data_IF_842809338355
#
_entry.id   IF_842809338355
#
_cell.length_a   1.000
_cell.length_b   1.000
_cell.length_c   1.000
_cell.angle_alpha   90.00
_cell.angle_beta   90.00
_cell.angle_gamma   90.00
#
_symmetry.space_group_name_H-M   'P 1'
#
loop_
_entity.id
_entity.type
_entity.pdbx_description
1 polymer ?
#
# COMPACT_ATOMS: atom_id res chain seq x y z
N UNK A 1 -3.46 -14.91 -21.47
CA UNK A 1 -3.37 -15.84 -20.44
C UNK A 1 -4.49 -16.47 -20.30
N UNK A 2 -4.61 -17.41 -19.59
CA UNK A 2 -5.49 -18.73 -19.67
C UNK A 2 -5.93 -18.03 -18.02
N UNK A 3 -7.40 -18.11 -17.62
CA UNK A 3 -7.48 -17.72 -16.39
C UNK A 3 -7.13 -18.41 -15.03
N UNK A 4 -6.53 -19.97 -15.24
CA UNK A 4 -5.94 -19.90 -14.14
C UNK A 4 -4.17 -19.69 -13.89
N UNK A 5 -3.82 -19.11 -14.86
CA UNK A 5 -2.84 -18.24 -14.38
C UNK A 5 -2.99 -16.69 -14.56
N UNK A 6 -4.01 -15.98 -14.55
CA UNK A 6 -4.44 -14.83 -13.87
C UNK A 6 -3.45 -13.87 -12.84
N UNK A 7 -3.44 -12.92 -12.80
CA UNK A 7 -2.51 -11.74 -11.99
C UNK A 7 -2.61 -12.18 -10.54
N UNK A 8 -4.35 -12.38 -10.39
CA UNK A 8 -4.78 -12.90 -8.62
C UNK A 8 -3.66 -14.25 -8.54
N UNK A 9 -4.32 -15.01 -9.76
CA UNK A 9 -3.56 -16.74 -9.01
C UNK A 9 -2.02 -16.52 -8.86
N UNK A 10 -1.37 -15.67 -9.73
CA UNK A 10 -0.04 -15.45 -9.34
C UNK A 10 0.33 -15.54 -8.04
N UNK A 11 -0.51 -14.20 -7.49
CA UNK A 11 -0.32 -13.33 -6.29
C UNK A 11 -0.79 -14.04 -5.17
N UNK A 12 -1.69 -15.51 -5.62
CA UNK A 12 -1.46 -16.23 -4.51
C UNK A 12 -0.45 -16.67 -3.48
N UNK A 13 0.15 -16.99 -4.55
CA UNK A 13 1.45 -17.71 -3.89
C UNK A 13 2.52 -16.56 -4.12
N UNK A 14 2.16 -15.54 -3.76
CA UNK A 14 3.29 -14.63 -3.08
C UNK A 14 4.30 -13.77 -4.85
N UNK A 15 3.59 -14.22 -6.31
CA UNK A 15 4.10 -13.48 -7.25
C UNK A 15 4.11 -12.16 -7.43
N UNK A 16 5.10 -11.39 -7.81
CA UNK A 16 4.84 -10.33 -8.03
C UNK A 16 5.22 -9.84 -10.13
N UNK A 17 4.63 -9.58 -10.83
CA UNK A 17 4.74 -9.15 -12.25
C UNK A 17 6.27 -8.08 -12.34
N UNK A 18 7.10 -8.61 -12.80
CA UNK A 18 8.00 -7.70 -12.78
C UNK A 18 8.52 -7.39 -14.59
N UNK A 19 8.18 -7.82 -15.20
CA UNK A 19 8.22 -8.43 -17.00
C UNK A 19 7.50 -9.40 -17.45
N UNK A 20 7.59 -9.44 -18.87
CA UNK A 20 6.72 -10.28 -20.26
C UNK A 20 7.29 -11.63 -19.38
N UNK A 21 5.92 -12.48 -18.98
CA UNK A 21 6.24 -13.44 -18.54
C UNK A 21 7.25 -13.38 -17.68
N UNK A 22 7.37 -13.06 -16.69
CA UNK A 22 8.51 -13.17 -15.84
C UNK A 22 7.63 -12.63 -14.56
N UNK A 23 7.75 -13.53 -13.13
CA UNK A 23 7.48 -13.42 -11.87
C UNK A 23 8.35 -13.07 -11.03
N UNK A 24 8.42 -12.64 -10.15
CA UNK A 24 9.49 -12.79 -8.56
C UNK A 24 8.93 -12.98 -7.36
N UNK A 25 8.72 -13.60 -6.26
CA UNK A 25 8.32 -14.01 -5.35
C UNK A 25 8.86 -12.33 -4.73
N UNK A 26 7.71 -11.58 -3.72
CA UNK A 26 7.74 -10.63 -3.12
C UNK A 26 8.42 -11.03 -1.98
N UNK A 27 8.77 -12.41 -0.85
CA UNK A 27 8.99 -12.60 0.16
C UNK A 27 10.36 -13.28 -0.40
N UNK A 28 10.54 -14.45 -0.83
CA UNK A 28 11.85 -14.47 -0.93
C UNK A 28 12.75 -14.43 -2.04
N UNK A 29 12.14 -13.48 -3.07
CA UNK A 29 12.82 -13.18 -4.37
C UNK A 29 12.85 -14.01 -5.67
N UNK A 30 12.92 -15.38 -5.13
CA UNK A 30 12.67 -16.01 -6.54
C UNK A 30 12.26 -15.69 -7.50
N UNK A 31 12.38 -16.89 -8.77
CA UNK A 31 12.36 -16.04 -9.83
C UNK A 31 11.43 -16.89 -10.44
N UNK A 32 10.50 -17.01 -11.53
CA UNK A 32 9.18 -18.17 -12.18
C UNK A 32 9.02 -17.39 -13.55
N UNK A 33 10.02 -17.68 -14.54
CA UNK A 33 8.97 -17.59 -16.09
C UNK A 33 7.76 -18.64 -16.22
N UNK A 34 6.90 -17.64 -16.79
CA UNK A 34 5.16 -18.17 -16.93
C UNK A 34 4.91 -17.96 -18.28
N UNK A 35 6.11 -18.21 -19.51
CA UNK A 35 6.14 -18.14 -20.48
C UNK A 35 5.41 -19.42 -21.32
N UNK A 36 4.02 -19.45 -21.99
CA UNK A 36 3.18 -20.21 -22.64
C UNK A 36 3.89 -20.93 -24.11
N UNK A 37 3.98 -21.81 -24.87
CA UNK A 37 3.99 -22.32 -25.90
C UNK A 37 2.79 -21.17 -26.52
N UNK A 38 2.85 -21.66 -27.88
CA UNK A 38 1.36 -21.22 -29.10
C UNK A 38 0.85 -22.07 -28.62
N UNK A 39 -0.86 -21.49 -28.44
CA UNK A 39 -2.16 -22.07 -28.10
C UNK A 39 -2.56 -23.39 -29.04
N UNK A 40 -1.61 -23.53 -30.09
CA UNK A 40 -2.25 -24.25 -30.99
C UNK A 40 -1.85 -26.02 -31.39
N UNK A 41 -0.75 -25.84 -30.55
CA UNK A 41 0.06 -27.02 -30.02
C UNK A 41 -0.74 -27.60 -28.47
N UNK A 42 -1.82 -28.21 -28.27
CA UNK A 42 -2.45 -28.35 -27.53
C UNK A 42 -1.99 -28.82 -26.20
N UNK A 43 -1.63 -30.02 -26.78
CA UNK A 43 -0.87 -30.96 -25.57
C UNK A 43 0.57 -30.40 -24.98
N UNK A 44 1.18 -29.70 -25.53
CA UNK A 44 2.77 -29.05 -24.86
C UNK A 44 1.89 -27.61 -24.25
N UNK A 45 0.61 -26.89 -24.58
CA UNK A 45 0.04 -25.86 -24.09
C UNK A 45 -0.14 -26.25 -22.42
N UNK A 46 -1.27 -27.36 -22.31
CA UNK A 46 -1.70 -27.42 -21.62
C UNK A 46 -0.92 -28.08 -20.23
N UNK A 47 0.44 -29.10 -20.87
CA UNK A 47 1.31 -29.79 -19.88
C UNK A 47 1.99 -28.48 -19.10
N UNK A 48 2.52 -27.41 -20.13
CA UNK A 48 3.05 -25.94 -19.49
C UNK A 48 2.10 -25.62 -18.53
N UNK A 49 0.74 -25.03 -18.84
CA UNK A 49 0.03 -24.75 -18.01
C UNK A 49 -0.13 -25.49 -16.57
N UNK A 50 0.27 -26.40 -16.50
CA UNK A 50 -0.24 -27.36 -15.37
C UNK A 50 1.22 -27.15 -14.54
N UNK A 51 2.88 -27.20 -15.77
CA UNK A 51 3.63 -26.87 -15.12
C UNK A 51 3.78 -25.71 -14.08
N UNK A 52 3.69 -24.34 -14.45
CA UNK A 52 3.44 -23.34 -14.31
C UNK A 52 2.33 -23.21 -13.10
N UNK A 53 1.46 -23.57 -13.21
CA UNK A 53 0.67 -23.65 -11.95
C UNK A 53 1.03 -24.10 -10.99
N UNK A 54 1.85 -25.88 -10.75
CA UNK A 54 2.62 -25.84 -10.00
C UNK A 54 3.44 -25.51 -9.32
N UNK A 55 4.23 -25.05 -10.05
CA UNK A 55 5.61 -23.94 -9.50
C UNK A 55 5.23 -22.74 -8.97
N UNK A 56 4.17 -21.96 -9.73
CA UNK A 56 3.12 -20.82 -8.75
C UNK A 56 3.51 -21.16 -6.89
N UNK A 57 3.12 -22.69 -6.92
CA UNK A 57 3.24 -22.68 -5.29
C UNK A 57 4.92 -23.28 -4.96
N UNK A 58 5.77 -24.32 -6.00
CA UNK A 58 6.36 -24.93 -5.41
C UNK A 58 7.81 -24.23 -5.83
N UNK A 59 7.90 -23.65 -6.44
CA UNK A 59 8.82 -22.68 -7.31
C UNK A 59 9.66 -21.53 -6.39
N UNK A 60 10.04 -21.70 -4.86
CA UNK A 60 10.50 -20.59 -4.20
C UNK A 60 11.60 -21.32 -3.71
N UNK A 61 12.31 -20.23 -2.79
CA UNK A 61 13.49 -20.70 -1.83
C UNK A 61 12.87 -21.11 -0.55
N UNK A 62 14.12 -22.25 -0.46
CA UNK A 62 13.98 -22.22 1.10
C UNK A 62 13.53 -21.81 2.21
N UNK A 63 12.42 -21.76 3.19
CA UNK A 63 11.95 -21.64 4.02
C UNK A 63 11.09 -19.76 3.78
N UNK A 64 10.47 -19.77 2.29
CA UNK A 64 9.50 -19.06 1.74
C UNK A 64 7.77 -19.47 2.74
N UNK A 65 7.33 -18.63 2.64
CA UNK A 65 5.96 -19.24 3.84
C UNK A 65 4.86 -19.40 2.52
N UNK A 66 4.96 -18.82 1.31
CA UNK A 66 3.81 -18.73 0.57
C UNK A 66 3.40 -20.47 -0.21
N UNK A 67 4.63 -21.51 -0.35
CA UNK A 67 4.09 -22.36 -0.33
C UNK A 67 2.99 -23.15 0.79
N UNK A 68 3.33 -23.07 2.12
CA UNK A 68 2.83 -23.80 2.63
C UNK A 68 1.35 -22.62 3.60
N UNK A 69 1.34 -21.24 3.54
CA UNK A 69 0.67 -20.16 3.93
C UNK A 69 0.20 -19.43 2.78
N UNK A 70 -0.63 -19.99 1.33
CA UNK A 70 -1.00 -19.01 0.02
C UNK A 70 -2.03 -18.42 0.63
N UNK A 71 -2.26 -17.10 0.40
CA UNK A 71 -3.48 -16.26 0.43
C UNK A 71 -4.23 -16.79 0.48
N UNK A 72 -5.51 -16.56 1.33
CA UNK A 72 -6.90 -17.35 1.22
C UNK A 72 -7.28 -16.88 0.48
N UNK A 73 -8.18 -17.50 -0.55
CA UNK A 73 -9.08 -17.13 -1.96
C UNK A 73 -10.32 -15.79 -1.38
N UNK A 74 -10.75 -15.77 0.01
CA UNK A 74 -11.57 -15.07 0.07
C UNK A 74 -11.07 -13.37 0.08
N UNK A 75 -9.75 -13.49 0.18
CA UNK A 75 -9.12 -11.83 0.18
C UNK A 75 -8.70 -11.60 -1.51
N UNK A 76 -9.17 -12.43 -2.56
CA UNK A 76 -9.35 -11.29 -3.87
C UNK A 76 -10.42 -12.19 -4.69
N UNK A 77 -11.82 -12.43 -3.83
CA UNK A 77 -12.73 -13.13 -4.49
C UNK A 77 -13.52 -11.18 -4.30
N UNK A 78 -14.07 -10.73 -5.26
CA UNK A 78 -15.06 -9.59 -5.43
C UNK A 78 -15.69 -10.40 -4.25
N UNK A 79 -16.49 -9.61 -3.44
CA UNK A 79 -18.05 -10.02 -2.84
C UNK A 79 -18.92 -9.99 -3.60
N UNK A 80 -19.39 -11.28 -4.31
CA UNK A 80 -20.80 -11.40 -4.60
C UNK A 80 -21.96 -10.57 -4.68
N UNK A 81 -21.51 -9.30 -3.37
CA UNK A 81 -22.58 -8.33 -2.88
C UNK A 81 -23.31 -7.94 -4.10
N UNK A 82 -24.97 -7.94 -4.05
CA UNK A 82 -25.86 -6.60 -4.75
C UNK A 82 -25.13 -5.29 -4.59
N UNK A 83 -25.40 -4.68 -6.45
CA UNK A 83 -24.35 -3.50 -6.19
C UNK A 83 -24.99 -2.49 -5.11
N UNK A 84 -25.89 -2.43 -4.54
CA UNK A 84 -26.35 -1.42 -3.93
C UNK A 84 -26.00 -1.45 -2.27
N UNK A 85 -25.70 -3.07 -1.77
CA UNK A 85 -24.66 -3.53 -0.67
C UNK A 85 -23.38 -2.90 -0.99
N UNK A 86 -22.59 -2.93 -2.20
CA UNK A 86 -21.84 -2.37 -2.32
C UNK A 86 -21.35 -1.00 -2.34
N UNK A 87 -22.18 -0.33 -2.62
CA UNK A 87 -22.03 1.26 -3.26
C UNK A 87 -22.43 1.68 -1.53
N UNK A 88 -23.55 1.15 -0.71
CA UNK A 88 -23.71 1.64 0.39
C UNK A 88 -22.71 1.18 1.40
N UNK A 89 -21.37 -0.17 1.62
CA UNK A 89 -20.67 0.36 2.22
C UNK A 89 -19.18 0.83 1.78
N UNK A 90 -19.48 1.20 0.65
CA UNK A 90 -18.43 1.95 0.45
C UNK A 90 -18.61 3.57 0.46
N UNK A 91 -19.77 4.15 0.78
CA UNK A 91 -20.14 5.17 1.23
C UNK A 91 -20.57 5.53 2.63
N UNK A 92 -20.33 4.31 3.63
CA UNK A 92 -20.46 4.33 4.52
C UNK A 92 -18.78 4.83 5.15
N UNK A 93 -17.62 3.51 4.42
CA UNK A 93 -16.13 4.07 4.61
C UNK A 93 -15.99 5.47 4.38
N UNK A 94 -16.94 5.98 2.74
CA UNK A 94 -16.03 7.46 2.58
C UNK A 94 -16.16 8.28 3.90
N UNK A 95 -17.84 8.31 4.04
CA UNK A 95 -18.07 8.90 5.27
C UNK A 95 -16.95 8.79 6.51
N UNK A 96 -16.98 7.83 7.00
CA UNK A 96 -15.91 8.16 8.55
C UNK A 96 -14.81 8.81 7.82
N UNK A 97 -14.00 8.26 6.73
CA UNK A 97 -13.03 8.37 6.30
C UNK A 97 -12.75 10.16 6.08
N UNK A 98 -13.85 10.82 5.83
CA UNK A 98 -14.09 12.02 5.23
C UNK A 98 -13.67 13.06 6.82
N UNK A 99 -14.09 12.06 7.81
CA UNK A 99 -14.24 12.84 9.20
C UNK A 99 -12.76 12.85 10.00
N UNK A 100 -11.61 12.17 9.18
CA UNK A 100 -10.55 12.44 9.58
C UNK A 100 -9.76 13.78 8.90
N UNK A 101 -10.40 14.00 7.89
CA UNK A 101 -10.10 15.55 7.46
C UNK A 101 -8.37 15.71 7.10
N UNK A 102 -7.55 16.75 7.38
CA UNK A 102 -6.54 16.59 7.20
C UNK A 102 -5.25 15.65 7.90
N UNK A 103 -5.91 14.72 8.57
CA UNK A 103 -5.21 13.60 9.63
C UNK A 103 -5.00 12.42 8.47
N UNK A 104 -5.91 12.38 6.78
CA UNK A 104 -5.44 11.26 5.82
C UNK A 104 -4.14 11.34 5.46
N UNK A 105 -3.34 10.31 5.15
CA UNK A 105 -2.13 10.18 4.20
C UNK A 105 -1.99 10.97 3.08
N UNK A 106 -1.12 12.22 3.02
CA UNK A 106 -1.30 13.01 2.43
C UNK A 106 -0.81 12.23 0.70
N UNK A 107 -1.53 11.96 -0.01
CA UNK A 107 -1.60 11.61 -1.41
C UNK A 107 -0.48 12.54 -2.34
N UNK A 108 1.07 12.34 -2.82
CA UNK A 108 2.05 12.69 -3.40
C UNK A 108 1.43 12.69 -5.06
N UNK A 109 1.17 13.43 -6.02
CA UNK A 109 0.74 14.07 -7.01
C UNK A 109 1.75 13.03 -7.71
N UNK A 110 2.90 12.56 -7.81
CA UNK A 110 3.08 11.22 -8.75
C UNK A 110 2.87 10.03 -8.44
N UNK A 111 2.06 9.47 -7.45
CA UNK A 111 1.73 8.32 -7.05
C UNK A 111 -0.09 8.29 -7.29
N UNK A 112 -0.25 9.37 -7.53
CA UNK A 112 -1.49 9.67 -8.75
C UNK A 112 -1.34 9.63 -9.48
N UNK A 113 0.00 10.11 -10.68
CA UNK A 113 0.32 9.78 -11.87
C UNK A 113 -0.06 8.41 -12.01
N UNK A 114 1.19 7.86 -11.48
CA UNK A 114 1.15 6.86 -12.10
C UNK A 114 -0.06 5.68 -11.96
N UNK A 115 -1.11 5.93 -10.70
CA UNK A 115 -2.98 5.48 -10.63
C UNK A 115 -3.63 6.02 -12.19
N UNK A 116 -3.20 6.84 -12.68
CA UNK A 116 -3.52 7.91 -13.49
C UNK A 116 -3.47 7.57 -14.82
N UNK A 117 -1.87 6.86 -15.50
CA UNK A 117 -1.26 6.52 -16.37
C UNK A 117 -1.76 5.43 -16.92
N UNK A 118 -2.00 4.44 -16.19
CA UNK A 118 -2.52 3.10 -17.08
C UNK A 118 -4.30 2.91 -16.83
N UNK A 119 -4.51 4.24 -17.65
CA UNK A 119 -5.96 4.68 -18.21
C UNK A 119 -6.84 5.02 -16.69
N UNK A 120 -7.44 6.12 -16.72
CA UNK A 120 -8.42 6.85 -15.97
C UNK A 120 -8.02 7.58 -14.95
N UNK A 121 -7.90 8.88 -15.34
CA UNK A 121 -8.47 9.90 -14.09
C UNK A 121 -9.67 10.00 -14.00
N UNK A 122 -10.31 9.70 -14.94
CA UNK A 122 -11.60 9.54 -14.55
C UNK A 122 -12.60 8.77 -13.77
N UNK A 123 -12.09 7.42 -13.04
CA UNK A 123 -13.30 7.15 -12.32
C UNK A 123 -12.76 7.49 -10.91
N UNK A 124 -11.72 8.30 -10.46
CA UNK A 124 -12.09 9.00 -8.57
C UNK A 124 -12.88 9.96 -9.36
N UNK A 125 -13.02 11.07 -10.01
CA UNK A 125 -14.43 11.80 -10.29
C UNK A 125 -15.40 11.70 -10.82
N UNK A 126 -15.72 10.48 -11.26
CA UNK A 126 -16.82 9.61 -11.63
C UNK A 126 -17.14 8.86 -10.16
N UNK A 127 -16.65 8.73 -9.56
CA UNK A 127 -16.72 8.17 -8.23
C UNK A 127 -17.38 9.42 -7.11
N UNK A 128 -16.31 10.47 -7.14
CA UNK A 128 -17.01 11.79 -6.47
C UNK A 128 -18.60 11.82 -6.41
N UNK A 129 -18.80 11.99 -7.94
CA UNK A 129 -19.68 12.69 -9.06
C UNK A 129 -21.21 11.52 -8.75
N UNK A 130 -20.76 10.22 -8.23
CA UNK A 130 -21.73 9.09 -7.75
C UNK A 130 -21.52 9.44 -6.38
N UNK A 131 -21.23 9.98 -5.43
CA UNK A 131 -21.26 9.89 -4.12
C UNK A 131 -22.18 10.82 -4.18
N UNK A 132 -21.77 12.22 -4.78
CA UNK A 132 -22.88 13.48 -4.76
C UNK A 132 -23.97 13.26 -4.73
N UNK A 133 -24.66 12.22 -5.85
CA UNK A 133 -25.63 11.48 -6.50
C UNK A 133 -26.50 11.06 -5.52
N UNK A 134 -25.77 10.07 -5.04
CA UNK A 134 -26.09 9.42 -3.71
C UNK A 134 -26.76 9.70 -2.72
N UNK A 135 -25.71 11.49 -2.15
CA UNK A 135 -26.33 12.27 -1.29
C UNK A 135 -27.50 12.66 -1.34
N UNK A 136 -27.37 13.38 -2.97
CA UNK A 136 -28.32 14.18 -3.01
C UNK A 136 -29.78 13.07 -3.16
N UNK A 137 -29.75 11.96 -3.47
CA UNK A 137 -30.99 10.92 -3.62
C UNK A 137 -31.12 10.10 -2.16
N UNK A 138 -30.52 10.58 -1.10
CA UNK A 138 -31.04 10.09 0.07
C UNK A 138 -31.16 11.46 0.99
N UNK A 139 -31.17 12.85 0.33
CA UNK A 139 -31.75 13.77 1.20
C UNK A 139 -30.46 14.20 2.30
N UNK A 140 -29.05 13.76 1.76
CA UNK A 140 -28.45 14.01 2.99
C UNK A 140 -27.18 15.25 2.94
N UNK A 141 -26.74 16.06 3.76
CA UNK A 141 -25.71 16.79 3.24
C UNK A 141 -24.57 16.50 2.79
N UNK A 142 -23.67 17.07 1.75
CA UNK A 142 -23.20 16.66 1.24
C UNK A 142 -21.68 17.17 1.92
N UNK A 143 -20.43 16.60 1.74
CA UNK A 143 -19.21 16.50 2.76
C UNK A 143 -18.87 18.00 2.69
N UNK A 144 -18.16 18.68 3.54
CA UNK A 144 -18.05 19.74 3.59
C UNK A 144 -16.36 20.19 3.50
N UNK A 145 -15.50 19.08 3.60
CA UNK A 145 -13.81 18.43 3.11
C UNK A 145 -13.46 19.34 2.20
N UNK A 146 -12.03 19.68 2.44
CA UNK A 146 -11.59 20.25 1.15
C UNK A 146 -11.72 18.79 -0.48
N UNK A 147 -11.47 19.33 -1.39
CA UNK A 147 -11.52 17.80 -2.18
C UNK A 147 -10.34 17.14 -2.25
N UNK A 148 -9.29 17.70 -2.17
CA UNK A 148 -8.01 16.76 -1.46
C UNK A 148 -8.45 15.98 -0.43
N UNK A 149 -9.05 16.34 0.42
CA UNK A 149 -9.35 15.28 1.42
C UNK A 149 -10.50 14.32 0.77
N UNK A 150 -11.12 14.71 0.36
CA UNK A 150 -12.58 13.90 -0.02
C UNK A 150 -11.57 12.95 -1.65
N UNK A 151 -10.59 12.78 -2.25
CA UNK A 151 -9.55 12.31 -3.15
C UNK A 151 -9.08 11.03 -2.15
N UNK A 152 -8.88 11.91 -1.11
CA UNK A 152 -7.82 10.88 -0.26
C UNK A 152 -8.45 9.94 0.50
N UNK A 153 -9.96 10.18 0.84
CA UNK A 153 -10.87 9.62 1.34
C UNK A 153 -11.80 8.81 0.74
N UNK A 154 -12.13 9.15 -0.90
CA UNK A 154 -12.58 7.87 -2.20
C UNK A 154 -11.31 7.04 -1.98
N UNK A 155 -9.96 7.04 -2.10
CA UNK A 155 -8.95 6.19 -2.52
C UNK A 155 -9.06 5.42 -1.27
N UNK A 156 -8.96 5.87 -0.27
CA UNK A 156 -8.75 4.90 0.74
C UNK A 156 -10.15 4.13 1.29
N UNK A 157 -11.37 4.78 1.04
CA UNK A 157 -12.37 4.00 1.18
C UNK A 157 -12.41 2.96 -0.03
N UNK A 158 -12.05 3.46 -1.48
CA UNK A 158 -12.17 1.98 -2.32
C UNK A 158 -11.22 1.05 -2.21
N UNK A 159 -10.27 1.04 -1.48
CA UNK A 159 -9.27 0.42 -0.87
C UNK A 159 -9.66 -0.54 0.51
N UNK A 160 -10.76 -0.28 0.71
CA UNK A 160 -11.33 -1.03 2.14
C UNK A 160 -11.09 -0.92 3.46
N UNK A 161 -10.74 0.74 3.32
CA UNK A 161 -10.18 1.12 4.68
C UNK A 161 -11.49 2.40 5.54
N UNK A 162 -11.62 1.78 6.57
CA UNK A 162 -12.55 2.78 7.20
C UNK A 162 -12.12 3.52 8.77
N UNK A 163 -12.41 5.13 8.57
CA UNK A 163 -12.04 5.27 10.20
C UNK A 163 -12.63 4.35 10.84
N UNK A 164 -11.70 4.04 12.20
CA UNK A 164 -12.74 3.00 13.77
C UNK A 164 -13.11 4.21 14.48
N UNK A 165 -14.16 3.71 14.62
CA UNK A 165 -14.85 4.57 15.97
C UNK A 165 -14.20 5.10 16.85
N UNK A 166 -14.22 6.18 17.00
CA UNK A 166 -13.01 6.39 18.13
C UNK A 166 -14.29 5.95 19.59
N UNK A 167 -13.53 5.55 20.59
CA UNK A 167 -13.95 5.71 21.80
C UNK A 167 -13.81 6.64 22.86
N UNK A 168 -13.90 7.43 22.99
CA UNK A 168 -14.04 8.97 23.88
C UNK A 168 -12.94 9.74 22.81
N UNK A 169 -12.52 11.26 23.37
CA UNK A 169 -11.85 12.40 23.16
C UNK A 169 -10.76 12.28 22.98
N UNK A 170 -10.32 11.30 23.38
CA UNK A 170 -8.23 10.76 23.73
C UNK A 170 -8.13 9.80 22.51
N UNK A 171 -8.71 9.18 21.66
CA UNK A 171 -8.50 8.07 21.19
C UNK A 171 -7.49 8.67 19.37
N UNK A 172 -6.62 7.94 19.55
CA UNK A 172 -5.84 8.64 18.13
C UNK A 172 -6.29 7.62 17.09
N UNK A 173 -6.26 8.48 16.03
CA UNK A 173 -6.95 8.00 14.54
C UNK A 173 -6.60 7.04 13.95
N UNK A 174 -7.24 5.94 14.08
CA UNK A 174 -7.27 4.56 13.16
C UNK A 174 -7.41 3.95 12.26
N UNK A 175 -7.06 3.70 11.01
CA UNK A 175 -7.58 3.39 9.88
C UNK A 175 -7.93 1.81 10.03
N UNK A 176 -9.31 1.28 9.68
CA UNK A 176 -9.19 -0.48 9.52
C UNK A 176 -9.79 -1.06 8.44
N UNK A 177 -9.20 -1.92 7.66
CA UNK A 177 -9.45 -2.73 6.72
C UNK A 177 -10.72 -3.74 6.72
N UNK A 178 -11.69 -3.60 5.86
CA UNK A 178 -13.08 -4.51 6.22
C UNK A 178 -12.53 -5.52 5.48
N UNK A 179 -11.45 -5.94 4.30
CA UNK A 179 -11.09 -7.56 3.90
C UNK A 179 -10.28 -7.71 4.75
N UNK A 180 -9.43 -7.19 5.07
CA UNK A 180 -7.80 -8.12 5.67
C UNK A 180 -7.98 -7.31 7.23
N UNK A 181 -9.07 -6.91 7.81
CA UNK A 181 -8.82 -6.82 9.44
C UNK A 181 -7.32 -5.94 9.57
N UNK A 182 -6.70 -5.45 9.07
CA UNK A 182 -5.79 -4.93 9.47
C UNK A 182 -5.84 -3.29 10.47
N UNK A 183 -5.01 -3.09 10.81
CA UNK A 183 -5.26 -1.22 11.37
C UNK A 183 -4.05 -1.27 11.58
N UNK A 184 -4.18 0.37 11.23
CA UNK A 184 -2.97 1.52 11.16
C UNK A 184 -3.30 2.67 12.04
N UNK A 185 -2.38 3.26 12.44
CA UNK A 185 -2.37 4.50 12.80
C UNK A 185 -2.02 5.69 12.03
N UNK A 186 -2.60 6.65 12.37
CA UNK A 186 -2.45 7.80 10.76
C UNK A 186 -1.15 8.82 11.29
N UNK A 187 -0.79 8.13 12.92
CA UNK A 187 0.38 9.21 13.36
C UNK A 187 1.70 8.48 12.67
N UNK A 188 1.75 7.13 11.87
CA UNK A 188 2.92 6.18 10.78
C UNK A 188 2.66 7.11 9.52
N UNK A 189 1.64 8.21 9.14
CA UNK A 189 1.60 8.69 7.60
C UNK A 189 2.28 10.07 8.15
N UNK A 190 2.53 10.96 6.96
CA UNK A 190 2.48 12.30 6.72
C UNK A 190 1.20 12.73 6.89
N UNK A 191 0.76 14.04 7.09
CA UNK A 191 -0.71 14.42 6.83
C UNK A 191 -0.74 15.37 5.67
N UNK A 192 -1.82 15.38 5.87
CA UNK A 192 -2.09 16.91 4.57
C UNK A 192 -1.92 18.09 5.24
N UNK A 193 -1.11 18.91 4.09
CA UNK A 193 -0.69 20.13 4.89
C UNK A 193 -2.10 21.12 4.26
N UNK A 194 -2.82 21.31 5.86
CA UNK A 194 -3.62 22.39 6.17
C UNK A 194 -3.48 23.83 5.26
N UNK A 195 -3.47 24.25 4.43
CA UNK A 195 -4.31 26.03 3.88
C UNK A 195 -4.38 26.74 5.08
N UNK A 196 -3.23 26.58 6.26
CA UNK A 196 -3.19 27.48 6.89
C UNK A 196 -2.34 28.55 6.64
N UNK A 197 -3.22 30.30 6.66
CA UNK A 197 -1.99 31.03 6.18
C UNK A 197 -0.85 31.17 7.27
N UNK A 198 0.26 31.22 6.87
CA UNK A 198 1.68 32.11 7.73
C UNK A 198 2.39 31.25 8.74
N UNK A 199 3.25 30.82 8.28
CA UNK A 199 4.67 30.86 8.76
C UNK A 199 5.54 29.82 8.35
N UNK A 200 6.65 29.85 7.84
CA UNK A 200 7.87 29.15 7.57
C UNK A 200 8.78 28.74 8.68
N UNK A 201 8.53 27.72 9.30
CA UNK A 201 9.97 27.61 10.13
C UNK A 201 10.35 26.04 10.21
N UNK A 202 10.90 25.81 8.92
CA UNK A 202 11.57 24.69 9.14
C UNK A 202 12.85 23.78 10.21
N UNK A 203 12.74 22.46 10.33
CA UNK A 203 13.37 22.13 11.81
C UNK A 203 14.56 22.15 11.51
N UNK A 204 14.99 23.11 12.46
CA UNK A 204 16.64 23.04 12.39
C UNK A 204 17.39 21.79 13.08
N UNK A 205 18.34 21.85 12.20
CA UNK A 205 19.36 20.55 12.77
C UNK A 205 20.38 20.41 14.40
N UNK A 206 20.37 19.49 14.66
CA UNK A 206 20.36 19.07 15.72
C UNK A 206 21.76 19.91 16.18
N UNK A 207 21.65 19.68 17.95
CA UNK A 207 23.14 20.57 18.25
C UNK A 207 24.04 19.00 18.52
N UNK A 208 24.99 19.70 17.38
CA UNK A 208 26.45 18.81 18.00
C UNK A 208 26.94 19.56 19.49
N UNK A 209 27.73 18.84 20.22
CA UNK A 209 28.51 19.60 21.69
C UNK A 209 29.68 18.73 21.46
N UNK A 210 30.81 19.94 21.86
CA UNK A 210 32.30 19.53 21.47
C UNK A 210 32.89 18.89 23.19
N UNK A 211 34.08 18.38 22.68
CA UNK A 211 34.64 17.83 24.15
C UNK A 211 35.24 18.63 24.69
N UNK A 212 35.13 18.94 26.15
CA UNK A 212 36.44 18.86 27.37
C UNK A 212 37.44 19.89 27.46
N UNK A 213 37.36 20.07 28.10
CA UNK A 213 38.01 18.94 29.37
C UNK A 213 38.18 19.93 31.13
N UNK A 214 38.53 18.94 32.21
CA UNK A 214 38.86 19.03 33.58
C UNK A 214 38.66 19.70 34.26
N UNK A 215 38.42 19.22 36.05
CA UNK A 215 39.34 18.58 36.80
C UNK A 215 38.41 18.19 38.33
N UNK A 216 38.81 17.61 38.87
CA UNK A 216 38.29 17.06 40.15
C UNK A 216 37.03 17.74 41.60
N UNK A 217 36.75 16.91 42.39
CA UNK A 217 36.96 15.41 43.11
C UNK A 217 35.53 15.38 43.85
N UNK A 218 35.55 14.21 44.94
CA UNK A 218 34.59 14.38 45.93
C UNK A 218 33.17 13.96 46.45
N UNK A 219 32.82 12.27 46.22
CA UNK A 219 31.91 12.10 47.33
C UNK A 219 30.81 11.99 48.04
N UNK A 220 30.02 10.90 47.84
CA UNK A 220 28.83 10.69 48.80
C UNK A 220 27.45 10.96 49.22
N UNK A 221 26.84 9.84 49.28
CA UNK A 221 25.41 9.91 49.88
C UNK A 221 24.00 9.71 48.60
N UNK A 222 23.16 8.69 48.65
CA UNK A 222 22.13 8.60 48.81
C UNK A 222 21.05 9.47 47.90
N UNK A 223 20.48 8.80 46.80
CA UNK A 223 18.98 8.61 46.62
C UNK A 223 18.50 8.43 45.54
N UNK A 224 17.48 7.86 45.36
CA UNK A 224 16.38 6.48 44.20
C UNK A 224 15.96 7.50 42.91
N UNK A 225 15.99 7.36 41.94
CA UNK A 225 15.14 7.57 40.66
C UNK A 225 15.35 6.44 39.85
N UNK A 226 14.47 4.97 39.18
CA UNK A 226 14.63 4.56 38.66
C UNK A 226 14.25 5.57 36.68
N UNK A 227 14.90 5.10 35.94
CA UNK A 227 14.29 5.94 34.68
C UNK A 227 13.35 5.54 34.00
N UNK A 228 12.51 6.14 33.27
CA UNK A 228 11.34 5.79 32.48
C UNK A 228 11.87 5.52 31.27
N UNK A 229 11.95 3.81 31.00
CA UNK A 229 11.68 3.77 29.43
C UNK A 229 10.65 4.09 28.75
N UNK A 230 11.34 5.49 28.21
CA UNK A 230 10.63 6.04 26.42
C UNK A 230 10.18 4.65 25.97
N UNK A 231 9.25 4.54 25.55
CA UNK A 231 8.91 4.03 23.98
C UNK A 231 10.06 3.51 22.97
N UNK A 232 11.28 2.87 22.35
CA UNK A 232 11.79 3.13 21.81
C UNK A 232 10.89 2.71 19.89
N UNK A 233 11.01 3.27 19.60
CA UNK A 233 10.70 3.15 17.76
C UNK A 233 11.11 1.90 17.49
N UNK A 234 10.11 0.88 17.37
CA UNK A 234 10.72 -0.53 16.58
C UNK A 234 10.77 0.35 15.05
N UNK A 235 11.68 -0.18 14.58
CA UNK A 235 12.25 0.77 13.09
C UNK A 235 11.61 -0.60 12.03
N UNK A 236 10.44 -0.86 11.29
CA UNK A 236 10.45 -1.18 10.18
C UNK A 236 11.34 -1.20 9.22
N UNK A 237 12.08 -3.20 9.19
CA UNK A 237 13.88 -2.46 8.58
C UNK A 237 12.72 -2.53 6.30
N UNK A 238 12.47 -2.16 6.23
CA UNK A 238 12.69 -1.20 4.83
C UNK A 238 13.73 -0.32 4.58
N UNK A 239 14.61 -0.67 4.22
CA UNK A 239 15.89 0.14 3.86
C UNK A 239 15.88 -0.42 2.44
N UNK A 240 15.66 -0.17 0.62
CA UNK A 240 15.95 -0.12 -0.42
C UNK A 240 16.89 0.65 -0.20
N UNK A 241 18.53 0.49 -0.06
CA UNK A 241 19.81 0.62 -0.67
C UNK A 241 19.71 0.57 -1.88
N UNK A 242 19.39 1.46 -3.00
CA UNK A 242 20.04 1.46 -4.42
C UNK A 242 21.52 1.99 -4.26
N UNK A 243 22.25 1.41 -4.05
CA UNK A 243 23.81 1.94 -5.00
C UNK A 243 23.66 1.48 -6.31
N UNK A 244 23.84 2.83 -6.96
CA UNK A 244 24.38 2.66 -8.52
C UNK A 244 25.89 2.55 -8.73
N UNK A 245 25.97 0.96 -9.48
CA UNK A 245 27.20 1.00 -10.00
C UNK A 245 26.72 0.47 -11.76
N UNK A 246 27.94 1.42 -12.32
CA UNK A 246 28.47 1.15 -13.67
C UNK A 246 28.76 0.27 -14.15
N UNK A 247 28.19 -0.69 -15.16
CA UNK A 247 28.87 -1.53 -16.42
C UNK A 247 27.89 -1.25 -17.90
N UNK A 248 28.61 -0.28 -18.02
CA UNK A 248 28.52 -0.40 -19.81
C UNK A 248 28.32 -1.80 -20.67
N UNK A 249 27.42 -2.37 -21.35
CA UNK A 249 27.56 -3.08 -22.26
C UNK A 249 26.31 -2.88 -23.31
N UNK A 250 27.10 -2.35 -24.63
CA UNK A 250 26.39 -2.22 -26.27
C UNK A 250 25.16 -2.67 -26.29
N UNK A 251 24.30 -1.64 -26.68
CA UNK A 251 23.31 -1.78 -28.01
C UNK A 251 23.37 -2.95 -28.96
N UNK A 252 22.41 -3.92 -28.60
CA UNK A 252 22.02 -4.75 -30.26
C UNK A 252 20.66 -4.58 -30.09
N UNK A 253 19.82 -3.69 -31.34
CA UNK A 253 18.36 -3.09 -31.43
C UNK A 253 17.81 -4.43 -32.24
N UNK A 254 16.84 -4.74 -31.16
CA UNK A 254 15.30 -5.87 -31.77
C UNK A 254 14.68 -4.99 -31.39
N UNK A 255 13.58 -4.63 -32.69
CA UNK A 255 12.14 -4.18 -32.47
C UNK A 255 11.33 -4.80 -31.58
N UNK A 256 10.68 -3.36 -31.02
CA UNK A 256 9.32 -3.55 -30.07
C UNK A 256 8.06 -4.03 -30.71
N UNK A 257 7.52 -4.92 -30.28
CA UNK A 257 5.94 -5.11 -30.65
C UNK A 257 5.25 -5.27 -28.98
N UNK A 258 5.65 -4.32 -28.72
CA UNK A 258 4.68 -4.52 -26.93
C UNK A 258 3.18 -4.80 -27.50
N UNK A 259 2.75 -6.22 -27.08
CA UNK A 259 1.41 -6.18 -26.40
C UNK A 259 1.59 -6.98 -25.36
N UNK A 260 0.87 -5.79 -24.39
CA UNK A 260 0.44 -5.48 -23.17
C UNK A 260 -0.87 -5.56 -22.81
N UNK A 261 -1.49 -6.57 -22.02
CA UNK A 261 -2.92 -6.93 -21.13
C UNK A 261 -3.97 -7.58 -21.89
#
# INVERSE_FOLDING_TARGET
>A
KPRILSPLMCARYGWINIGCDMLKCSSCQAFLCASLPSALNFGKYESRIAEITKQLQTQHEKFCPWPDFPCPERFWLIPACEPSVLLTDFLERFRSTCLLGQQLPALKSEHLKSMVWQSRIAPIFILLQLIEDEQKRKGETPCAEPLAVQVAACIVALCGWAASPGHQNMSLPILTCSYCMRKVGLWNFYQMEGTGDGDASAPASGPVSSATPEVQDDQAASASSTPSTTPRRMKLRSQDTIHPDQASINHTKLDYTVWTL
#
